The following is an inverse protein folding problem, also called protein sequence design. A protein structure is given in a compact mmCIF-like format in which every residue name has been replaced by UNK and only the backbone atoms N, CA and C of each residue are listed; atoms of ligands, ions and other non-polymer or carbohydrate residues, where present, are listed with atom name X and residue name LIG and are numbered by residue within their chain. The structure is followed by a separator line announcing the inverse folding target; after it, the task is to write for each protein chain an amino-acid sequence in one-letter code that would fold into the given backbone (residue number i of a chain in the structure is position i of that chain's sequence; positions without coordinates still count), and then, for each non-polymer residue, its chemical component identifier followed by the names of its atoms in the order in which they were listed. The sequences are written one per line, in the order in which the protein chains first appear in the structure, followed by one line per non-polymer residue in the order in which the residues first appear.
data_IF_506819774475
#
_entry.id   IF_506819774475
#
_cell.length_a   1.000
_cell.length_b   1.000
_cell.length_c   1.000
_cell.angle_alpha   90.00
_cell.angle_beta   90.00
_cell.angle_gamma   90.00
#
_symmetry.space_group_name_H-M   'P 1'
#
loop_
_entity.id
_entity.type
_entity.pdbx_description
1 polymer ?
#
# COMPACT_ATOMS: atom_id res chain seq x y z
N UNK A 1 23.69 -2.74 -2.51
CA UNK A 1 22.66 -3.47 -1.50
C UNK A 1 21.49 -3.36 -2.48
N UNK A 2 20.65 -4.20 -2.28
CA UNK A 2 19.09 -4.25 -2.68
C UNK A 2 18.58 -3.20 -2.09
N UNK A 3 17.40 -2.75 -2.43
CA UNK A 3 16.84 -1.67 -1.91
C UNK A 3 15.44 -2.51 -1.20
N UNK A 4 14.48 -2.29 -0.47
CA UNK A 4 13.71 -2.91 0.29
C UNK A 4 12.75 -3.18 -0.88
N UNK A 5 12.07 -4.57 -0.86
CA UNK A 5 11.59 -5.63 -1.63
C UNK A 5 10.04 -6.22 -0.70
N UNK A 6 8.91 -6.07 -1.10
CA UNK A 6 7.80 -6.99 -0.51
C UNK A 6 8.02 -7.89 -1.52
N UNK A 7 7.88 -9.18 -0.37
CA UNK A 7 7.76 -10.86 -0.47
C UNK A 7 6.14 -10.77 -1.13
N UNK A 8 6.01 -11.19 -2.70
CA UNK A 8 5.04 -11.13 -3.09
C UNK A 8 3.70 -12.43 -2.27
N UNK A 9 5.25 -13.28 -1.84
CA UNK A 9 3.97 -14.75 -1.44
C UNK A 9 4.03 -14.53 0.04
N UNK A 10 4.77 -13.57 1.03
CA UNK A 10 4.10 -13.15 2.02
C UNK A 10 2.37 -12.65 2.02
N UNK A 11 1.73 -11.86 0.85
CA UNK A 11 0.29 -11.80 1.09
C UNK A 11 -0.46 -12.48 0.63
N UNK A 12 0.21 -13.48 -0.33
CA UNK A 12 -0.74 -15.41 -0.49
C UNK A 12 -1.04 -16.15 0.28
N UNK A 13 0.32 -16.05 1.43
CA UNK A 13 0.06 -17.33 2.04
C UNK A 13 0.79 -17.07 3.32
N UNK A 14 1.08 -15.95 4.07
CA UNK A 14 1.21 -16.04 5.53
C UNK A 14 0.48 -14.18 6.13
N UNK A 15 -0.30 -14.01 5.49
CA UNK A 15 -0.98 -12.53 5.76
C UNK A 15 -1.93 -12.73 6.83
N UNK A 16 -1.66 -12.36 8.02
CA UNK A 16 -2.14 -11.70 8.94
C UNK A 16 -2.82 -10.40 9.33
N UNK A 17 -3.95 -10.42 10.02
CA UNK A 17 -4.31 -8.96 10.51
C UNK A 17 -3.06 -8.75 12.02
N UNK A 18 -2.31 -7.49 11.54
CA UNK A 18 -1.46 -7.28 12.56
C UNK A 18 -2.28 -7.23 13.87
N UNK A 19 -1.83 -7.09 14.94
CA UNK A 19 -2.29 -6.73 15.92
C UNK A 19 -2.20 -5.10 16.26
N UNK A 20 -1.31 -4.58 15.68
CA UNK A 20 -1.03 -3.29 16.06
C UNK A 20 -1.04 -2.37 14.85
N UNK A 21 -0.73 -0.99 14.44
CA UNK A 21 -0.23 -0.26 13.72
C UNK A 21 1.21 -0.20 13.84
N UNK A 22 2.13 -0.51 13.18
CA UNK A 22 3.98 -0.02 13.18
C UNK A 22 4.05 0.91 13.53
N UNK A 23 4.68 1.32 14.07
CA UNK A 23 5.05 2.94 14.36
C UNK A 23 6.72 2.97 13.12
N UNK A 24 6.65 3.66 12.31
CA UNK A 24 7.63 3.77 11.01
C UNK A 24 8.66 4.75 11.21
N UNK A 25 8.04 5.64 12.28
CA UNK A 25 8.92 7.05 12.12
C UNK A 25 10.36 6.87 12.03
N UNK A 26 10.92 7.51 12.08
CA UNK A 26 12.22 6.72 11.36
C UNK A 26 12.91 6.40 10.58
N UNK A 27 12.08 5.46 9.74
CA UNK A 27 12.85 4.68 9.18
C UNK A 27 13.16 5.64 7.92
N UNK A 28 14.30 5.47 7.26
CA UNK A 28 15.25 5.73 6.10
C UNK A 28 14.94 5.98 4.89
N UNK A 29 13.95 4.68 4.58
CA UNK A 29 13.24 4.68 3.71
C UNK A 29 11.76 3.55 3.70
N UNK A 30 10.56 3.87 3.14
CA UNK A 30 9.38 2.51 3.55
C UNK A 30 8.76 2.01 1.87
N UNK A 31 8.98 0.48 1.82
CA UNK A 31 8.63 0.17 0.51
C UNK A 31 7.02 -0.29 0.83
N UNK A 32 6.19 0.08 -0.19
CA UNK A 32 4.46 0.58 -0.14
C UNK A 32 3.95 -0.39 -1.39
N UNK A 33 3.37 -1.56 -1.50
CA UNK A 33 2.55 -1.84 -1.87
C UNK A 33 1.08 -1.51 -1.88
N UNK A 34 -0.03 -1.80 -2.99
CA UNK A 34 -1.50 -1.38 -2.63
C UNK A 34 -1.67 -2.77 -3.12
N UNK A 35 -2.90 -3.40 -2.75
CA UNK A 35 -4.03 -4.43 -3.13
C UNK A 35 -5.39 -3.67 -3.45
N UNK A 36 -5.46 -3.61 -4.82
CA UNK A 36 -6.77 -3.16 -5.46
C UNK A 36 -7.52 -4.12 -5.81
N UNK A 37 -9.23 -3.76 -6.03
CA UNK A 37 -9.92 -4.12 -6.89
C UNK A 37 -9.72 -3.25 -8.08
N UNK A 38 -9.42 -3.91 -8.93
CA UNK A 38 -9.69 -3.18 -10.51
C UNK A 38 -9.84 -4.24 -11.49
N UNK A 39 -10.97 -4.16 -11.67
CA UNK A 39 -10.95 -5.25 -12.86
C UNK A 39 -10.73 -5.17 -14.50
N UNK A 40 -11.04 -3.21 -14.44
CA UNK A 40 -10.87 -2.59 -15.37
C UNK A 40 -9.23 -2.65 -16.25
N UNK A 41 -8.00 -2.54 -15.36
CA UNK A 41 -6.58 -3.14 -15.88
C UNK A 41 -5.93 -4.12 -16.44
N UNK A 42 -7.37 -5.16 -15.95
CA UNK A 42 -6.67 -6.73 -16.70
C UNK A 42 -7.70 -6.76 -17.90
N UNK A 43 -8.66 -5.39 -18.33
CA UNK A 43 -9.23 -5.87 -19.52
C UNK A 43 -8.95 -4.66 -20.35
N UNK A 44 -8.06 -3.72 -20.14
CA UNK A 44 -7.08 -2.80 -21.13
C UNK A 44 -7.81 -1.85 -20.68
N UNK A 45 -8.57 -1.34 -19.86
CA UNK A 45 -9.57 -0.03 -19.40
C UNK A 45 -8.31 0.99 -19.25
N UNK A 46 -7.54 0.77 -18.54
CA UNK A 46 -6.33 1.39 -17.66
C UNK A 46 -6.76 1.60 -16.54
N UNK A 47 -6.00 2.15 -15.24
CA UNK A 47 -6.43 2.74 -14.36
C UNK A 47 -7.64 2.93 -13.64
N UNK A 48 -7.87 1.90 -12.31
CA UNK A 48 -9.62 2.15 -12.24
C UNK A 48 -9.38 3.70 -11.73
N UNK A 49 -8.63 3.65 -10.66
CA UNK A 49 -8.37 5.50 -10.55
C UNK A 49 -8.77 6.38 -11.29
N UNK A 50 -8.37 6.26 -12.53
CA UNK A 50 -8.23 7.24 -13.95
C UNK A 50 -9.71 7.34 -14.45
N UNK A 51 -10.30 6.30 -13.77
CA UNK A 51 -11.79 5.82 -14.69
C UNK A 51 -13.29 6.10 -13.38
N UNK A 52 -12.33 6.09 -11.98
CA UNK A 52 -13.40 6.14 -10.84
C UNK A 52 -14.20 5.26 -10.82
N UNK A 53 -13.17 4.02 -11.01
CA UNK A 53 -13.85 2.51 -10.55
C UNK A 53 -12.93 1.85 -10.12
N UNK A 54 -13.69 0.58 -8.98
CA UNK A 54 -12.44 0.29 -8.16
C UNK A 54 -11.98 0.52 -6.98
N UNK A 55 -11.49 -0.14 -5.97
CA UNK A 55 -11.03 0.42 -5.03
C UNK A 55 -9.44 -0.13 -3.93
N UNK A 56 -9.26 0.55 -3.59
CA UNK A 56 -7.77 -0.02 -2.92
C UNK A 56 -8.47 -1.07 -1.91
N UNK A 57 -7.95 -2.61 -1.34
CA UNK A 57 -8.47 -3.47 -0.32
C UNK A 57 -7.58 -3.68 0.60
N UNK A 58 -6.23 -3.25 0.40
CA UNK A 58 -5.33 -3.85 1.38
C UNK A 58 -3.97 -2.80 1.17
N UNK A 59 -3.28 -2.90 2.26
CA UNK A 59 -2.04 -1.78 2.54
C UNK A 59 -1.07 -2.55 2.71
N UNK A 60 0.27 -3.04 1.87
CA UNK A 60 1.56 -3.52 2.53
C UNK A 60 2.61 -2.57 2.53
N UNK A 61 3.12 -2.81 3.77
CA UNK A 61 4.69 -1.76 3.92
C UNK A 61 5.50 -2.84 4.28
N UNK A 62 6.84 -2.47 3.91
CA UNK A 62 8.28 -2.76 4.80
C UNK A 62 8.87 -1.66 4.82
N UNK A 63 10.05 -1.93 5.70
CA UNK A 63 11.01 -1.43 6.52
C UNK A 63 12.35 -2.64 6.60
N UNK A 64 13.06 -2.32 6.92
CA UNK A 64 14.51 -3.23 7.37
C UNK A 64 13.75 -3.68 8.58
N UNK A 65 14.09 -5.06 8.41
CA UNK A 65 13.92 -6.00 9.47
C UNK A 65 12.10 -6.18 9.70
N UNK A 66 11.44 -5.58 8.94
CA UNK A 66 9.61 -6.06 9.46
C UNK A 66 9.20 -5.59 8.09
N UNK A 67 8.13 -6.71 8.33
CA UNK A 67 7.24 -5.91 7.30
C UNK A 67 5.70 -6.40 7.36
N UNK A 68 4.34 -6.00 7.21
CA UNK A 68 3.03 -6.32 7.68
C UNK A 68 2.06 -5.65 6.07
N UNK A 69 1.00 -6.30 6.00
CA UNK A 69 0.07 -6.02 5.45
C UNK A 69 -1.26 -6.00 6.40
N UNK A 70 -2.12 -4.71 6.17
CA UNK A 70 -3.40 -4.42 6.40
C UNK A 70 -4.13 -4.29 5.86
N UNK A 71 -5.28 -5.56 5.61
CA UNK A 71 -6.59 -5.79 4.68
C UNK A 71 -7.73 -4.66 5.16
N UNK A 72 -8.50 -4.13 4.30
CA UNK A 72 -9.53 -3.42 4.52
C UNK A 72 -10.59 -3.69 3.87
N UNK A 73 -10.51 -4.41 2.56
CA UNK A 73 -11.70 -4.53 1.52
C UNK A 73 -11.44 -5.65 0.96
N UNK A 74 -11.40 -7.01 1.60
CA UNK A 74 -10.92 -8.31 1.10
C UNK A 74 -12.47 -8.62 1.38
N UNK A 75 -13.51 -9.28 -0.07
CA UNK A 75 -14.20 -10.29 0.35
C UNK A 75 -14.69 -11.31 1.02
N UNK A 76 -13.57 -12.01 1.33
CA UNK A 76 -13.45 -13.29 1.85
C UNK A 76 -13.61 -12.65 3.44
N UNK A 77 -13.67 -11.54 4.02
CA UNK A 77 -13.58 -11.11 5.25
C UNK A 77 -11.99 -11.18 6.01
N UNK A 78 -11.92 -11.06 7.48
CA UNK A 78 -10.32 -10.87 7.48
C UNK A 78 -10.06 -9.86 7.83
N UNK A 79 -10.37 -8.03 7.27
CA UNK A 79 -10.30 -7.32 7.57
C UNK A 79 -10.31 -6.46 8.89
N UNK A 80 -9.53 -5.46 8.97
CA UNK A 80 -9.07 -4.77 9.60
C UNK A 80 -10.32 -3.57 9.14
N UNK A 81 -10.45 -2.67 10.21
CA UNK A 81 -11.58 -1.25 10.56
C UNK A 81 -11.21 -0.20 9.35
N UNK A 82 -11.73 -0.03 8.08
CA UNK A 82 -11.14 0.73 6.82
C UNK A 82 -11.01 1.98 7.34
N UNK A 83 -11.63 2.60 8.26
CA UNK A 83 -11.31 3.95 8.80
C UNK A 83 -9.84 4.30 9.40
N UNK A 84 -9.43 3.21 10.16
CA UNK A 84 -7.96 2.83 10.68
C UNK A 84 -6.87 3.07 10.10
N UNK A 85 -7.12 1.92 9.02
CA UNK A 85 -6.34 1.23 7.96
C UNK A 85 -5.61 2.82 7.22
N UNK A 86 -7.23 3.16 6.87
CA UNK A 86 -6.51 4.63 5.91
C UNK A 86 -5.76 5.80 6.39
N UNK A 87 -6.79 5.86 7.94
CA UNK A 87 -5.59 7.03 8.44
C UNK A 87 -3.89 6.39 8.98
N UNK A 88 -3.58 4.82 9.10
CA UNK A 88 -2.40 4.77 9.20
C UNK A 88 -1.71 4.89 7.97
N UNK A 89 -2.00 4.49 6.60
CA UNK A 89 -1.68 4.75 5.53
C UNK A 89 -1.20 6.67 4.97
N UNK A 90 -2.16 7.19 5.37
CA UNK A 90 -1.94 8.29 5.68
C UNK A 90 -0.91 8.90 6.38
N UNK A 91 -0.57 8.59 7.33
CA UNK A 91 0.68 9.16 8.31
C UNK A 91 1.57 8.02 8.10
N UNK A 92 1.57 6.62 7.56
CA UNK A 92 3.26 6.21 6.39
C UNK A 92 3.42 7.16 5.50
N UNK A 93 2.58 7.73 4.82
CA UNK A 93 2.76 8.57 3.46
C UNK A 93 3.32 9.47 3.95
N UNK A 94 3.14 10.37 4.98
CA UNK A 94 3.02 11.76 5.63
C UNK A 94 5.01 11.86 5.92
N UNK A 95 5.49 10.49 6.19
CA UNK A 95 6.73 10.34 7.00
C UNK A 95 7.73 11.01 5.43
N UNK A 96 8.30 11.67 6.07
CA UNK A 96 9.78 12.67 5.25
C UNK A 96 10.56 11.83 4.52
N UNK A 97 10.82 10.30 4.87
CA UNK A 97 11.58 9.24 4.32
C UNK A 97 11.23 8.87 2.37
N UNK A 98 12.07 8.66 2.53
CA UNK A 98 12.23 7.82 0.78
C UNK A 98 10.66 6.98 0.93
N UNK A 99 10.17 6.93 -0.11
CA UNK A 99 8.95 5.60 -0.23
C UNK A 99 9.63 5.05 -1.60
N UNK A 100 9.24 3.46 -1.77
CA UNK A 100 9.82 2.73 -2.66
C UNK A 100 8.53 2.03 -2.90
N UNK A 101 8.04 2.18 -4.61
CA UNK A 101 6.66 1.41 -5.15
C UNK A 101 7.48 0.66 -6.26
N UNK A 102 6.43 -0.40 -6.86
CA UNK A 102 6.53 -1.44 -7.81
C UNK A 102 5.66 -0.91 -8.60
N UNK A 103 5.92 -0.10 -10.06
CA UNK A 103 4.72 1.00 -10.59
C UNK A 103 4.27 1.85 -10.18
N UNK A 104 5.17 2.59 -9.37
CA UNK A 104 4.43 4.08 -8.42
C UNK A 104 3.40 5.00 -9.11
N UNK A 105 3.47 4.88 -10.55
CA UNK A 105 2.16 5.77 -11.30
C UNK A 105 0.76 5.28 -10.92
N UNK A 106 0.70 3.55 -10.91
CA UNK A 106 -0.49 2.83 -10.04
C UNK A 106 -0.31 3.39 -8.94
N UNK A 107 0.16 3.26 -8.14
CA UNK A 107 -0.22 3.20 -6.36
C UNK A 107 -0.32 4.54 -6.18
N UNK A 108 0.41 5.31 -6.52
CA UNK A 108 0.43 6.78 -6.34
C UNK A 108 -1.37 7.26 -6.68
N UNK A 109 -1.39 6.85 -8.04
CA UNK A 109 -2.69 7.51 -8.38
C UNK A 109 -3.67 7.12 -7.47
N UNK A 110 -3.87 5.31 -6.96
CA UNK A 110 -4.76 5.02 -5.89
C UNK A 110 -4.24 6.21 -4.79
N UNK A 111 -3.83 6.53 -4.23
CA UNK A 111 -3.38 7.04 -3.00
C UNK A 111 -4.06 8.59 -3.27
N UNK A 112 -3.73 8.78 -4.14
CA UNK A 112 -4.36 10.70 -4.48
C UNK A 112 -5.97 10.60 -4.68
N UNK A 113 -6.25 9.28 -5.32
CA UNK A 113 -7.81 9.12 -5.19
C UNK A 113 -8.43 9.31 -3.87
N UNK A 114 -7.91 8.85 -3.06
CA UNK A 114 -8.62 8.89 -1.95
C UNK A 114 -7.85 9.84 -0.37
N UNK A 115 -7.22 10.93 -1.23
CA UNK A 115 -7.17 11.90 -1.23
C UNK A 115 -5.87 11.78 0.18
N UNK A 116 -4.88 10.87 -0.04
CA UNK A 116 -3.19 10.76 0.53
C UNK A 116 -2.22 10.98 -0.20
N UNK A 117 -1.70 12.06 -0.25
CA UNK A 117 -0.52 12.58 -0.26
C UNK A 117 0.82 12.11 -0.20
N UNK A 118 1.75 11.54 -0.97
CA UNK A 118 2.88 10.55 -0.92
C UNK A 118 4.23 11.71 -0.30
N UNK A 119 4.74 11.97 0.58
CA UNK A 119 6.03 12.76 1.19
C UNK A 119 7.07 11.69 0.69
N UNK A 120 7.99 12.88 0.55
CA UNK A 120 9.55 12.68 0.44
C UNK A 120 9.91 11.81 -1.21
N UNK A 121 11.10 11.51 -1.21
CA UNK A 121 11.38 11.00 -3.04
C UNK A 121 10.52 9.78 -2.81
N UNK A 122 9.97 9.23 -4.07
CA UNK A 122 9.62 8.51 -4.55
C UNK A 122 10.41 8.14 -5.25
N UNK A 123 10.75 6.05 -5.30
CA UNK A 123 11.51 5.85 -6.06
C UNK A 123 10.52 4.39 -6.88
N UNK A 124 10.20 4.09 -7.99
CA UNK A 124 10.19 3.27 -9.18
C UNK A 124 10.98 2.16 -9.07
N UNK A 125 11.15 1.25 -8.48
CA UNK A 125 11.16 -0.10 -9.00
C UNK A 125 10.45 -0.89 -10.54
#
# INVERSE_FOLDING_TARGET
MGGLQLNMSFKKHIWSCPSEYKDLTGATEIAIDLETRDEGINNGLGAGWALGKGEIIGFAVAVEGWQGYYPFGHLGGGNMIPEQVKAYMKTVCSLPCTKIFHNAQYDVGWLQQVGIKVEGEIVDT
#
